data_IF_491151844019
#
_entry.id   IF_491151844019
#
_cell.length_a   1.000
_cell.length_b   1.000
_cell.length_c   1.000
_cell.angle_alpha   90.00
_cell.angle_beta   90.00
_cell.angle_gamma   90.00
#
_symmetry.space_group_name_H-M   'P 1'
#
loop_
_entity.id
_entity.type
_entity.pdbx_description
1 polymer ?
#
# COMPACT_ATOMS: atom_id res chain seq x y z
N UNK A 1 15.11 51.58 1.07
CA UNK A 1 13.81 51.13 0.87
C UNK A 1 13.64 49.82 0.10
N UNK A 2 12.87 49.04 0.58
CA UNK A 2 12.94 47.52 0.85
C UNK A 2 12.48 46.94 0.12
N UNK A 3 13.33 45.69 0.07
CA UNK A 3 14.31 44.79 -0.76
C UNK A 3 12.67 43.59 -1.18
N UNK A 4 12.54 43.26 -2.17
CA UNK A 4 11.14 42.25 -2.35
C UNK A 4 11.04 41.40 -1.77
N UNK A 5 10.39 40.93 -0.75
CA UNK A 5 9.54 39.75 -0.11
C UNK A 5 9.47 39.10 -1.26
N UNK A 6 10.46 37.64 -0.77
CA UNK A 6 10.55 36.31 -0.94
C UNK A 6 9.35 35.90 -0.28
N UNK A 7 8.26 35.84 -1.15
CA UNK A 7 7.06 34.87 -0.35
C UNK A 7 7.88 33.16 -1.09
N UNK A 8 7.49 32.64 0.19
CA UNK A 8 8.02 31.17 0.48
C UNK A 8 6.81 30.97 0.18
N UNK A 9 6.55 30.56 -0.75
CA UNK A 9 5.29 29.44 -1.60
C UNK A 9 5.08 28.32 -0.37
N UNK A 10 4.10 28.20 0.91
CA UNK A 10 4.34 27.93 1.76
C UNK A 10 3.60 26.03 0.88
N UNK A 11 4.53 24.99 1.07
CA UNK A 11 4.09 23.81 1.10
C UNK A 11 2.89 23.45 0.84
N UNK A 12 2.35 23.59 -0.21
CA UNK A 12 0.84 23.42 -0.10
C UNK A 12 0.59 21.99 0.33
N UNK A 13 -0.02 21.93 1.41
CA UNK A 13 0.33 20.02 2.09
C UNK A 13 -1.35 19.49 1.63
N UNK A 14 -1.05 18.75 0.47
CA UNK A 14 -2.01 17.95 0.00
C UNK A 14 -2.37 17.25 0.63
N UNK A 15 -4.14 16.75 1.18
CA UNK A 15 -4.91 16.12 1.88
C UNK A 15 -4.40 14.20 1.26
N UNK A 16 -4.50 13.62 1.82
CA UNK A 16 -4.23 12.00 1.61
C UNK A 16 -5.43 11.56 0.88
N UNK A 17 -6.74 12.77 0.83
CA UNK A 17 -8.07 12.41 0.22
C UNK A 17 -8.12 12.94 -1.42
N UNK A 18 -7.05 14.25 -1.09
CA UNK A 18 -7.06 14.34 -2.25
C UNK A 18 -6.15 13.66 -3.43
N UNK A 19 -5.33 12.91 -2.83
CA UNK A 19 -4.45 11.93 -3.66
C UNK A 19 -5.09 10.91 -4.30
N UNK A 20 -6.16 10.78 -3.77
CA UNK A 20 -7.07 9.60 -4.36
C UNK A 20 -8.02 10.24 -5.07
N UNK A 21 -8.35 11.27 -5.43
CA UNK A 21 -9.37 12.06 -6.36
C UNK A 21 -9.36 11.72 -7.99
N UNK A 22 -8.45 10.97 -8.09
CA UNK A 22 -8.29 10.25 -9.44
C UNK A 22 -8.98 8.59 -9.19
N UNK A 23 -9.40 8.33 -8.13
CA UNK A 23 -9.98 6.69 -8.23
C UNK A 23 -11.13 6.92 -8.63
N UNK A 24 -11.48 5.68 -9.45
CA UNK A 24 -13.13 5.07 -9.93
C UNK A 24 -13.23 4.19 -8.73
N UNK A 25 -14.91 4.18 -9.15
CA UNK A 25 -15.48 2.79 -8.12
C UNK A 25 -15.18 1.30 -8.07
N UNK A 26 -14.12 1.39 -9.57
CA UNK A 26 -13.65 0.13 -9.15
C UNK A 26 -12.17 -0.17 -8.09
N UNK A 27 -11.52 1.51 -8.14
CA UNK A 27 -10.60 1.63 -7.32
C UNK A 27 -11.24 2.01 -5.86
N UNK A 28 -12.04 2.42 -5.36
CA UNK A 28 -12.87 2.14 -4.18
C UNK A 28 -12.94 0.28 -3.57
N UNK A 29 -13.12 -0.16 -4.75
CA UNK A 29 -14.01 -1.77 -4.27
C UNK A 29 -12.43 -2.20 -3.98
N UNK A 30 -11.10 -2.48 -4.94
CA UNK A 30 -10.26 -2.25 -4.25
C UNK A 30 -9.53 -2.42 -3.49
N UNK A 31 -9.59 -1.28 -3.05
CA UNK A 31 -9.07 -0.39 -2.00
C UNK A 31 -10.05 -1.19 -0.47
N UNK A 32 -11.20 -1.40 -0.58
CA UNK A 32 -11.84 -2.01 0.31
C UNK A 32 -11.29 -3.29 0.99
N UNK A 33 -11.40 -4.49 -0.44
CA UNK A 33 -10.81 -5.13 -0.53
C UNK A 33 -9.29 -5.24 0.27
N UNK A 34 -8.67 -4.83 -0.58
CA UNK A 34 -7.23 -4.62 -0.10
C UNK A 34 -6.94 -4.10 1.86
N UNK A 35 -8.09 -3.11 1.85
CA UNK A 35 -7.64 -2.81 3.33
C UNK A 35 -8.31 -3.65 4.48
N UNK A 36 -9.49 -4.84 3.86
CA UNK A 36 -9.51 -5.88 4.46
C UNK A 36 -8.38 -6.90 4.72
N UNK A 37 -7.79 -6.89 3.72
CA UNK A 37 -6.57 -7.82 3.82
C UNK A 37 -5.79 -7.67 4.61
N UNK A 38 -5.61 -6.18 4.78
CA UNK A 38 -4.39 -5.69 5.56
C UNK A 38 -4.62 -5.90 7.16
N UNK A 39 -6.13 -6.10 7.31
CA UNK A 39 -6.06 -5.79 8.95
C UNK A 39 -5.57 -7.50 8.95
N UNK A 40 -6.44 -8.56 8.34
CA UNK A 40 -6.71 -10.00 8.83
C UNK A 40 -4.48 -10.00 8.58
N UNK A 41 -3.76 -9.68 7.39
CA UNK A 41 -2.56 -9.89 7.36
C UNK A 41 -1.68 -9.45 8.53
N UNK A 42 -2.25 -7.81 8.96
CA UNK A 42 -1.83 -7.24 10.69
C UNK A 42 -2.04 -7.98 11.49
N UNK A 43 -2.64 -8.75 11.86
CA UNK A 43 -2.75 -9.78 12.78
C UNK A 43 -2.56 -10.87 12.93
N UNK A 44 -1.43 -11.21 11.82
CA UNK A 44 -0.49 -12.47 11.68
C UNK A 44 0.04 -12.93 12.73
N UNK A 45 0.85 -11.95 13.68
CA UNK A 45 1.60 -11.77 14.29
C UNK A 45 1.27 -12.22 15.51
N UNK A 46 0.55 -11.78 16.22
CA UNK A 46 -0.66 -12.01 17.51
C UNK A 46 -1.08 -13.60 17.07
N UNK A 47 -1.58 -13.43 16.11
CA UNK A 47 -2.19 -15.04 15.86
C UNK A 47 -1.56 -16.15 15.78
N UNK A 48 0.10 -16.04 15.12
CA UNK A 48 0.89 -16.98 15.04
C UNK A 48 1.64 -17.36 16.51
N UNK A 49 1.42 -16.05 17.44
CA UNK A 49 2.39 -16.27 18.57
C UNK A 49 0.95 -17.14 19.44
N UNK A 50 -0.03 -16.93 19.24
CA UNK A 50 -1.21 -17.60 20.07
C UNK A 50 -1.33 -19.42 19.94
N UNK A 51 -1.09 -19.78 18.34
CA UNK A 51 -0.57 -21.31 18.02
C UNK A 51 0.23 -21.47 18.33
N UNK A 52 1.15 -20.10 18.48
CA UNK A 52 2.54 -21.38 19.62
C UNK A 52 2.62 -21.80 20.35
N UNK A 53 2.43 -20.82 20.94
CA UNK A 53 1.73 -21.01 22.81
C UNK A 53 0.97 -22.13 23.00
N UNK A 54 -0.02 -22.50 22.48
CA UNK A 54 -0.53 -23.71 22.27
C UNK A 54 -0.01 -24.83 21.80
N UNK A 55 1.01 -24.90 20.88
CA UNK A 55 2.18 -25.89 20.72
C UNK A 55 2.97 -26.32 21.43
N UNK A 56 3.41 -25.59 22.05
CA UNK A 56 4.24 -25.50 23.56
C UNK A 56 3.92 -25.87 24.48
N UNK A 57 2.46 -25.32 25.35
CA UNK A 57 1.57 -25.72 25.85
C UNK A 57 0.95 -27.25 25.53
N UNK A 58 1.00 -28.10 24.47
CA UNK A 58 0.84 -28.93 24.22
C UNK A 58 1.87 -30.19 24.60
N UNK A 59 3.29 -29.96 24.29
CA UNK A 59 4.34 -30.52 24.82
C UNK A 59 4.70 -30.75 26.02
N UNK A 60 4.09 -29.56 26.70
CA UNK A 60 4.78 -29.52 28.34
C UNK A 60 3.60 -30.15 28.98
N UNK A 61 2.23 -29.96 28.75
CA UNK A 61 1.28 -30.89 29.49
C UNK A 61 0.80 -32.54 28.91
N UNK A 62 1.71 -32.77 28.04
CA UNK A 62 1.81 -34.19 27.98
C UNK A 62 2.85 -35.04 27.56
N UNK A 63 3.92 -34.60 28.65
CA UNK A 63 4.69 -35.02 29.50
C UNK A 63 4.91 -37.14 29.46
N UNK A 64 3.97 -37.07 30.35
CA UNK A 64 3.52 -38.56 30.74
C UNK A 64 3.08 -39.64 29.71
N UNK A 65 2.68 -38.96 28.34
CA UNK A 65 2.15 -39.80 27.51
C UNK A 65 2.07 -39.50 25.71
N UNK A 66 3.68 -39.92 25.61
CA UNK A 66 3.97 -39.37 24.33
C UNK A 66 3.50 -40.07 22.82
N UNK A 67 2.17 -40.57 22.87
CA UNK A 67 1.18 -40.66 22.06
C UNK A 67 0.12 -40.30 22.19
N UNK A 68 -0.77 -38.97 22.85
CA UNK A 68 -1.64 -38.13 23.00
C UNK A 68 -0.38 -36.97 23.08
N UNK A 69 0.53 -36.55 23.07
CA UNK A 69 1.61 -35.31 22.95
C UNK A 69 1.35 -35.71 21.11
N UNK A 70 1.94 -36.47 20.30
CA UNK A 70 2.34 -36.75 19.15
C UNK A 70 0.95 -36.21 18.15
N UNK A 71 -0.18 -36.85 18.45
CA UNK A 71 -1.48 -35.98 18.16
C UNK A 71 -1.80 -35.13 18.05
N UNK A 72 -1.86 -34.20 19.20
CA UNK A 72 -2.19 -33.22 19.91
C UNK A 72 -1.22 -32.27 18.81
N UNK A 73 -0.06 -32.30 19.07
CA UNK A 73 0.87 -31.68 18.13
C UNK A 73 0.50 -31.93 16.33
N UNK A 74 0.28 -33.18 15.84
CA UNK A 74 -0.06 -32.84 14.84
C UNK A 74 -1.27 -32.01 14.59
N UNK A 75 -2.48 -31.77 15.07
CA UNK A 75 -3.45 -31.22 14.75
C UNK A 75 -3.34 -29.85 15.04
N UNK A 76 -2.36 -29.05 16.11
CA UNK A 76 -1.70 -27.37 15.75
C UNK A 76 -1.06 -27.10 14.93
N UNK A 77 -0.26 -28.44 14.46
CA UNK A 77 0.58 -28.25 12.84
C UNK A 77 -0.48 -28.29 12.37
N UNK A 78 -1.53 -28.98 11.80
CA UNK A 78 -2.13 -28.67 10.74
C UNK A 78 -3.07 -27.45 10.84
N UNK A 79 -3.68 -26.70 12.51
CA UNK A 79 -4.08 -25.24 12.27
C UNK A 79 -2.90 -24.56 11.46
N UNK A 80 -1.97 -24.83 12.13
CA UNK A 80 -0.74 -23.50 11.14
C UNK A 80 -0.49 -23.28 9.61
N UNK A 81 -0.92 -24.86 8.93
CA UNK A 81 -0.93 -24.55 7.78
C UNK A 81 -1.98 -24.35 7.06
N UNK A 82 -3.59 -24.39 7.67
CA UNK A 82 -4.56 -23.70 7.31
C UNK A 82 -4.46 -22.06 7.67
N UNK A 83 -3.87 -21.56 8.70
CA UNK A 83 -3.51 -19.97 8.92
C UNK A 83 -2.99 -19.66 8.43
N UNK A 84 -1.65 -20.40 8.54
CA UNK A 84 -0.31 -19.62 7.21
C UNK A 84 -1.04 -19.52 5.72
N UNK A 85 -1.57 -20.49 5.23
CA UNK A 85 -2.31 -20.28 3.84
C UNK A 85 -3.24 -19.44 3.49
N UNK A 86 -4.10 -18.80 5.21
CA UNK A 86 -4.88 -18.12 5.53
C UNK A 86 -4.57 -16.22 4.92
N UNK A 87 -2.93 -16.57 5.87
CA UNK A 87 -2.47 -15.07 5.86
C UNK A 87 -1.83 -14.70 4.39
N UNK A 88 -1.40 -15.85 4.05
CA UNK A 88 -0.55 -15.65 2.60
C UNK A 88 -1.67 -15.75 1.58
N UNK A 89 -2.81 -15.76 1.40
CA UNK A 89 -3.68 -15.36 0.35
C UNK A 89 -4.42 -14.29 1.08
N UNK A 90 -4.43 -13.39 2.19
CA UNK A 90 -5.02 -12.15 2.37
C UNK A 90 -3.51 -11.10 2.57
N UNK A 91 -2.48 -11.34 2.20
CA UNK A 91 -0.70 -10.77 2.11
C UNK A 91 -1.36 -10.29 0.35
N UNK A 92 -1.30 -11.74 0.08
CA UNK A 92 -1.17 -11.34 -1.81
C UNK A 92 -2.39 -10.98 -2.08
N UNK A 93 -3.52 -10.62 -1.86
CA UNK A 93 -4.66 -9.88 -2.15
C UNK A 93 -4.95 -8.45 -1.50
N UNK A 94 -4.11 -8.39 -0.53
CA UNK A 94 -3.27 -7.11 0.08
C UNK A 94 -2.53 -6.29 -0.90
N UNK A 95 -1.43 -6.61 -1.20
CA UNK A 95 -0.43 -5.90 -2.00
C UNK A 95 -0.87 -5.85 -3.03
N UNK A 96 -2.05 -6.90 -4.00
CA UNK A 96 -1.92 -6.93 -5.33
C UNK A 96 -2.99 -6.33 -5.42
N UNK A 97 -3.77 -5.74 -4.52
CA UNK A 97 -5.64 -4.44 -5.04
C UNK A 97 -4.53 -3.28 -4.63
N UNK A 98 -3.58 -3.05 -3.64
CA UNK A 98 -2.77 -2.07 -3.84
C UNK A 98 -2.35 -1.29 -5.07
N UNK A 99 -1.26 -2.31 -5.26
CA UNK A 99 -0.32 -2.63 -6.86
C UNK A 99 -1.38 -1.80 -7.72
N UNK A 100 -2.34 -3.00 -8.04
CA UNK A 100 -3.56 -2.27 -9.19
C UNK A 100 -3.97 -1.02 -9.42
N UNK A 101 -4.35 -0.78 -7.74
CA UNK A 101 -5.13 0.82 -7.79
C UNK A 101 -3.81 1.53 -8.19
N UNK A 102 -2.49 1.39 -7.41
CA UNK A 102 -1.87 2.82 -7.35
C UNK A 102 -1.17 2.68 -9.38
N UNK A 103 -0.76 1.85 -9.85
CA UNK A 103 -0.72 1.97 -11.40
C UNK A 103 -1.90 2.59 -11.94
N UNK A 104 -3.12 2.13 -11.81
CA UNK A 104 -4.19 2.90 -12.60
C UNK A 104 -4.55 4.48 -12.04
N UNK A 105 -4.37 4.56 -11.00
CA UNK A 105 -4.33 6.43 -10.57
C UNK A 105 -3.36 7.13 -11.21
N UNK A 106 -2.37 6.16 -10.98
CA UNK A 106 -1.07 7.16 -11.30
C UNK A 106 -0.84 7.07 -13.30
N UNK A 107 -1.25 6.13 -14.00
CA UNK A 107 -1.70 6.56 -15.51
C UNK A 107 -2.68 7.64 -15.98
N UNK A 108 -3.16 7.43 -14.86
CA UNK A 108 -4.62 8.50 -15.15
C UNK A 108 -4.16 9.90 -14.83
N UNK A 109 -3.20 10.00 -13.85
CA UNK A 109 -2.51 11.13 -13.34
C UNK A 109 -1.53 11.51 -14.38
N UNK A 110 -0.71 10.99 -14.67
CA UNK A 110 0.54 11.51 -15.99
C UNK A 110 -0.14 11.97 -17.08
N UNK A 111 -1.52 11.21 -17.84
CA UNK A 111 -2.14 11.60 -18.87
C UNK A 111 -2.76 13.08 -18.52
N UNK A 112 -3.36 13.15 -17.60
CA UNK A 112 -4.15 14.54 -17.16
C UNK A 112 -2.59 15.85 -16.97
N UNK A 113 -1.88 15.41 -16.76
CA UNK A 113 -0.77 16.35 -16.17
C UNK A 113 0.50 16.73 -17.65
N UNK A 114 -0.40 15.80 -18.66
CA UNK A 114 0.63 16.11 -19.87
C UNK A 114 -0.31 16.88 -20.90
N UNK A 115 -1.91 16.18 -20.74
CA UNK A 115 -2.83 17.20 -21.15
C UNK A 115 -3.15 18.80 -20.79
N UNK A 116 -2.86 18.85 -19.54
CA UNK A 116 -2.94 20.24 -18.85
C UNK A 116 -1.63 21.13 -19.69
N UNK A 117 -0.61 20.53 -19.15
CA UNK A 117 0.89 20.79 -20.05
C UNK A 117 0.80 21.36 -21.35
N UNK A 118 0.48 20.72 -22.40
CA UNK A 118 0.19 20.50 -23.73
C UNK A 118 -0.97 21.51 -23.96
N UNK A 119 -1.91 22.45 -23.06
CA UNK A 119 -2.79 22.97 -23.31
C UNK A 119 -2.62 24.44 -22.76
N UNK A 120 -1.39 24.66 -22.31
CA UNK A 120 -0.68 26.04 -21.52
C UNK A 120 -0.31 26.78 -22.28
N UNK A 121 -0.80 28.15 -22.49
CA UNK A 121 0.05 28.89 -23.29
C UNK A 121 1.50 29.44 -23.36
N UNK A 122 2.24 29.52 -24.23
CA UNK A 122 3.06 29.58 -24.98
C UNK A 122 4.03 31.15 -24.04
N UNK A 123 3.43 31.54 -23.98
CA UNK A 123 4.21 32.81 -22.65
C UNK A 123 4.43 31.93 -21.08
N UNK A 124 3.86 31.06 -21.00
CA UNK A 124 4.17 30.00 -19.65
C UNK A 124 5.21 29.28 -20.05
N UNK A 125 5.83 28.65 -21.06
CA UNK A 125 6.47 28.32 -21.13
C UNK A 125 8.14 29.08 -21.65
N UNK A 126 7.74 30.15 -21.84
CA UNK A 126 8.95 31.02 -22.20
C UNK A 126 9.62 31.65 -20.77
N UNK A 127 8.52 31.28 -19.59
CA UNK A 127 9.00 31.81 -17.94
C UNK A 127 8.92 31.39 -17.19
N UNK A 128 8.69 30.50 -16.92
CA UNK A 128 8.03 29.34 -15.71
C UNK A 128 8.47 27.93 -15.70
N UNK A 129 8.46 27.47 -17.01
CA UNK A 129 8.67 26.02 -16.68
C UNK A 129 9.17 25.95 -17.99
N UNK A 130 10.67 24.70 -17.83
CA UNK A 130 11.43 24.21 -18.84
C UNK A 130 10.70 23.03 -19.47
N UNK A 131 11.17 22.70 -20.61
CA UNK A 131 10.95 20.96 -21.04
C UNK A 131 11.16 20.35 -20.08
N UNK A 132 12.63 20.18 -19.17
CA UNK A 132 13.16 19.11 -18.97
C UNK A 132 11.93 18.93 -17.24
N UNK A 133 11.17 20.28 -16.67
CA UNK A 133 10.72 19.79 -15.59
C UNK A 133 9.26 18.74 -15.92
N UNK A 134 8.53 19.04 -17.25
CA UNK A 134 7.57 18.37 -17.78
C UNK A 134 8.07 16.80 -17.68
N UNK A 135 9.12 16.50 -18.35
CA UNK A 135 9.77 15.52 -18.72
C UNK A 135 9.82 15.16 -17.24
N UNK A 136 10.26 15.61 -16.43
CA UNK A 136 10.53 15.08 -14.83
C UNK A 136 9.24 14.85 -14.12
N UNK A 137 8.12 15.52 -14.04
CA UNK A 137 6.79 15.61 -13.18
C UNK A 137 6.56 14.14 -14.42
N UNK A 138 5.77 14.05 -14.94
CA UNK A 138 5.99 12.86 -16.25
C UNK A 138 6.70 11.53 -15.26
N UNK A 139 7.84 11.14 -15.54
CA UNK A 139 8.53 10.20 -15.33
C UNK A 139 8.97 9.71 -14.08
N UNK A 140 9.63 10.96 -13.40
CA UNK A 140 10.18 10.50 -11.90
C UNK A 140 8.97 11.06 -10.54
N UNK A 141 8.27 12.02 -10.48
CA UNK A 141 7.45 12.44 -9.21
C UNK A 141 6.50 11.57 -9.64
N UNK A 142 5.93 11.25 -10.82
CA UNK A 142 4.69 10.13 -10.82
C UNK A 142 4.67 8.71 -10.56
N UNK A 143 6.35 8.28 -10.52
CA UNK A 143 6.78 6.96 -10.29
C UNK A 143 6.68 7.43 -8.52
N UNK A 144 7.30 8.08 -7.44
CA UNK A 144 7.24 8.43 -6.27
C UNK A 144 6.12 8.44 -6.23
N UNK A 145 4.80 9.25 -6.14
CA UNK A 145 3.87 8.91 -6.09
C UNK A 145 2.80 7.87 -6.13
N UNK A 146 3.32 7.38 -7.54
CA UNK A 146 2.80 5.59 -7.48
C UNK A 146 3.35 4.82 -6.09
N UNK A 147 4.73 4.54 -5.85
CA UNK A 147 5.11 3.77 -5.20
C UNK A 147 4.35 4.40 -3.87
N UNK A 148 4.27 5.58 -3.26
CA UNK A 148 3.43 6.00 -1.89
C UNK A 148 2.26 5.43 -2.16
N UNK A 149 1.29 5.10 -3.20
CA UNK A 149 0.06 4.99 -2.86
C UNK A 149 0.39 3.43 -2.92
N UNK A 150 0.68 2.68 -3.60
CA UNK A 150 1.27 0.99 -4.07
C UNK A 150 1.44 0.81 -3.04
N UNK A 151 2.76 1.08 -1.78
CA UNK A 151 3.23 0.25 -1.08
C UNK A 151 2.79 -0.18 0.35
N UNK A 152 1.98 1.26 0.60
CA UNK A 152 1.52 1.35 1.82
C UNK A 152 2.27 3.13 2.37
#
# INVERSE_FOLDING_TARGET
>A
MEGPSTKQAAAATVTVAQLFRFADGIDYVLMGIGTAGAVVHGASLPLFLRFFADLINSFGSNENDPRKMTHEVSKYAFYFLVVGAAIWLSSWAEISCWMWTGERQTAKMRIKYLEAALNQEIQYFDTEITTSDVVLAVNTEAVILQDAISEK
#
